data_IF_407311504140
#
_entry.id   IF_407311504140
#
_cell.length_a   1.000
_cell.length_b   1.000
_cell.length_c   1.000
_cell.angle_alpha   90.00
_cell.angle_beta   90.00
_cell.angle_gamma   90.00
#
_symmetry.space_group_name_H-M   'P 1'
#
loop_
_entity.id
_entity.type
_entity.pdbx_description
1 polymer ?
#
# COMPACT_ATOMS: atom_id res chain seq x y z
N UNK A 1 17.48 17.84 -8.56
CA UNK A 1 17.75 17.18 -7.85
C UNK A 1 16.68 17.98 -6.61
N UNK A 2 15.97 17.15 -6.06
CA UNK A 2 15.02 17.09 -4.78
C UNK A 2 15.80 17.87 -3.56
N UNK A 3 15.04 18.72 -3.12
CA UNK A 3 15.80 19.68 -1.79
C UNK A 3 15.95 18.26 -0.76
N UNK A 4 16.35 18.74 0.17
CA UNK A 4 16.67 17.88 1.43
C UNK A 4 15.22 17.36 1.86
N UNK A 5 14.65 18.85 2.17
CA UNK A 5 13.30 19.26 3.03
C UNK A 5 12.28 18.60 2.53
N UNK A 6 12.09 18.33 1.19
CA UNK A 6 11.37 17.40 -0.10
C UNK A 6 11.64 15.53 0.33
N UNK A 7 13.42 15.58 0.40
CA UNK A 7 13.41 13.98 0.62
C UNK A 7 13.14 13.45 1.89
N UNK A 8 13.29 14.00 3.04
CA UNK A 8 12.27 13.77 4.23
C UNK A 8 11.01 13.97 4.20
N UNK A 9 10.50 14.78 3.30
CA UNK A 9 8.90 13.96 3.17
C UNK A 9 8.42 13.26 2.72
N UNK A 10 9.27 12.58 2.01
CA UNK A 10 9.10 11.86 0.70
C UNK A 10 9.22 10.46 1.87
N UNK A 11 10.16 10.28 2.76
CA UNK A 11 10.69 9.30 3.38
C UNK A 11 9.64 9.16 4.51
N UNK A 12 8.82 10.42 4.45
CA UNK A 12 7.82 10.55 6.24
C UNK A 12 6.46 9.84 5.02
N UNK A 13 6.28 10.24 3.93
CA UNK A 13 4.86 9.68 3.29
C UNK A 13 5.02 8.13 3.06
N UNK A 14 6.27 7.66 2.26
CA UNK A 14 6.60 6.13 2.80
C UNK A 14 6.42 5.59 3.69
N UNK A 15 6.59 6.09 4.96
CA UNK A 15 6.06 5.53 6.53
C UNK A 15 4.60 4.97 7.14
N UNK A 16 3.97 6.52 6.70
CA UNK A 16 2.64 6.91 6.31
C UNK A 16 2.06 5.90 5.38
N UNK A 17 2.46 5.95 4.11
CA UNK A 17 1.40 4.54 3.14
C UNK A 17 1.64 3.30 3.73
N UNK A 18 3.26 2.82 4.58
CA UNK A 18 2.60 1.83 4.86
C UNK A 18 2.04 1.65 6.19
N UNK A 19 1.94 2.58 7.07
CA UNK A 19 0.94 2.41 8.46
C UNK A 19 -0.65 2.02 7.39
N UNK A 20 -0.86 2.61 6.51
CA UNK A 20 -2.33 2.22 6.15
C UNK A 20 -2.15 1.30 5.48
N UNK A 21 -1.30 0.69 4.62
CA UNK A 21 -1.51 -0.26 4.35
C UNK A 21 -1.42 -1.48 5.21
N UNK A 22 -0.80 -1.27 6.44
CA UNK A 22 -0.98 -2.43 7.57
C UNK A 22 -2.59 -2.38 8.30
N UNK A 23 -2.77 -0.89 8.08
CA UNK A 23 -4.45 -0.87 8.77
C UNK A 23 -5.40 -1.85 7.91
N UNK A 24 -5.04 -1.79 6.24
CA UNK A 24 -5.77 -2.24 5.68
C UNK A 24 -6.50 -3.65 5.72
N UNK A 25 -4.92 -4.23 6.07
CA UNK A 25 -4.13 -5.73 5.76
C UNK A 25 -5.09 -6.58 7.30
N UNK A 26 -4.94 -5.40 8.31
CA UNK A 26 -5.54 -5.96 9.87
C UNK A 26 -6.71 -6.50 9.72
N UNK A 27 -7.28 -5.09 9.25
CA UNK A 27 -8.89 -4.42 8.81
C UNK A 27 -9.81 -6.02 8.24
N UNK A 28 -8.90 -6.16 6.79
CA UNK A 28 -8.98 -7.59 6.16
C UNK A 28 -8.90 -8.88 6.69
N UNK A 29 -8.28 -9.12 7.19
CA UNK A 29 -8.24 -10.32 8.28
C UNK A 29 -9.40 -10.26 9.36
N UNK A 30 -9.41 -9.28 10.32
CA UNK A 30 -10.49 -9.12 10.72
C UNK A 30 -12.16 -9.12 10.21
N UNK A 31 -12.26 -8.78 9.27
CA UNK A 31 -14.24 -8.98 8.58
C UNK A 31 -14.23 -10.37 7.65
N UNK A 32 -12.74 -10.69 7.63
CA UNK A 32 -12.93 -11.99 6.71
C UNK A 32 -13.56 -13.01 7.60
N UNK A 33 -12.30 -13.35 9.34
CA UNK A 33 -12.81 -14.21 10.21
C UNK A 33 -14.42 -13.81 10.51
N UNK A 34 -15.12 -12.70 10.63
CA UNK A 34 -16.18 -11.98 11.21
C UNK A 34 -16.96 -12.75 10.36
N UNK A 35 -17.03 -12.43 9.04
CA UNK A 35 -17.85 -13.66 8.09
C UNK A 35 -17.09 -14.92 7.98
N UNK A 36 -16.51 -15.50 8.40
CA UNK A 36 -16.42 -16.64 8.42
C UNK A 36 -17.01 -17.82 9.46
N UNK A 37 -16.90 -16.94 10.72
CA UNK A 37 -18.22 -17.39 12.15
C UNK A 37 -19.22 -17.64 11.11
N UNK A 38 -20.28 -17.21 10.14
CA UNK A 38 -21.39 -17.38 9.55
C UNK A 38 -21.02 -18.74 9.01
N UNK A 39 -19.95 -19.04 8.82
CA UNK A 39 -19.97 -20.58 7.82
C UNK A 39 -20.17 -22.11 8.82
N UNK A 40 -21.61 -22.45 8.65
CA UNK A 40 -21.61 -23.67 9.66
C UNK A 40 -20.38 -24.61 9.82
N UNK A 41 -20.05 -25.32 11.10
CA UNK A 41 -18.86 -26.78 11.01
C UNK A 41 -19.28 -27.36 9.94
N UNK A 42 -20.09 -27.85 9.85
CA UNK A 42 -20.79 -28.86 8.73
C UNK A 42 -20.67 -28.69 7.30
N UNK A 43 -20.17 -27.23 7.03
CA UNK A 43 -20.74 -26.72 5.78
C UNK A 43 -20.17 -27.52 4.50
N UNK A 44 -20.82 -27.95 3.80
CA UNK A 44 -20.74 -27.95 2.06
C UNK A 44 -19.91 -26.68 1.58
N UNK A 45 -18.88 -27.12 0.69
CA UNK A 45 -18.87 -26.18 -0.36
C UNK A 45 -19.67 -25.81 -1.59
N UNK A 46 -21.12 -26.50 -1.60
CA UNK A 46 -22.11 -26.03 -2.31
C UNK A 46 -23.07 -25.55 -1.43
N UNK A 47 -23.03 -25.17 -0.07
CA UNK A 47 -24.02 -24.15 1.19
C UNK A 47 -23.15 -22.92 0.91
N UNK A 48 -21.96 -23.09 0.94
CA UNK A 48 -21.11 -21.78 1.58
C UNK A 48 -21.72 -20.38 0.35
N UNK A 49 -21.85 -20.71 -0.70
CA UNK A 49 -22.16 -19.53 -1.84
C UNK A 49 -21.92 -18.63 -1.26
N UNK A 50 -22.87 -18.04 -0.50
CA UNK A 50 -23.30 -16.62 0.18
C UNK A 50 -22.17 -16.49 1.17
N UNK A 51 -21.27 -17.15 1.77
CA UNK A 51 -20.21 -16.56 2.37
C UNK A 51 -19.20 -16.00 1.62
N UNK A 52 -19.10 -16.66 0.06
CA UNK A 52 -18.26 -16.64 -0.74
C UNK A 52 -18.12 -15.47 -1.43
N UNK A 53 -19.43 -15.64 -2.09
CA UNK A 53 -20.02 -14.06 -2.64
C UNK A 53 -19.62 -12.76 -1.59
N UNK A 54 -19.96 -12.87 -0.16
CA UNK A 54 -19.75 -11.49 0.91
C UNK A 54 -18.44 -11.41 0.70
N UNK A 55 -17.50 -12.35 0.64
CA UNK A 55 -15.98 -12.86 1.15
C UNK A 55 -15.52 -12.05 -0.12
N UNK A 56 -15.97 -12.40 -1.29
CA UNK A 56 -14.98 -11.30 -2.60
C UNK A 56 -15.48 -10.03 -2.43
N UNK A 57 -16.77 -9.54 -2.42
CA UNK A 57 -17.25 -8.24 -2.10
C UNK A 57 -16.07 -7.77 -0.77
N UNK A 58 -15.98 -8.04 0.00
CA UNK A 58 -15.20 -7.59 0.86
C UNK A 58 -13.83 -7.32 0.99
N UNK A 59 -13.27 -8.52 0.13
CA UNK A 59 -11.81 -8.18 -0.15
C UNK A 59 -11.48 -7.44 -1.60
N UNK A 60 -12.37 -7.43 -2.88
CA UNK A 60 -12.37 -6.51 -3.92
C UNK A 60 -12.37 -5.47 -3.35
N UNK A 61 -13.58 -4.61 -2.31
CA UNK A 61 -13.82 -3.27 -1.98
C UNK A 61 -12.13 -2.89 -1.15
N UNK A 62 -11.43 -3.82 -0.24
CA UNK A 62 -10.15 -3.43 0.07
C UNK A 62 -8.95 -3.70 -0.26
N UNK A 63 -9.25 -4.26 -1.96
CA UNK A 63 -7.89 -4.18 -2.86
C UNK A 63 -7.94 -3.13 -3.94
N UNK A 64 -9.50 -2.30 -3.79
CA UNK A 64 -9.32 -1.11 -4.11
C UNK A 64 -8.60 -0.16 -3.55
N UNK A 65 -9.66 0.14 -2.11
CA UNK A 65 -8.73 0.78 -0.90
C UNK A 65 -7.39 0.86 -1.36
N UNK A 66 -6.82 0.35 -1.23
CA UNK A 66 -5.21 -0.49 -0.92
C UNK A 66 -4.34 0.29 -2.44
N UNK A 67 -5.16 -0.26 -3.00
CA UNK A 67 -4.34 0.30 -4.91
C UNK A 67 -4.82 1.90 -4.98
N UNK A 68 -5.99 2.84 -4.99
CA UNK A 68 -6.08 4.01 -4.61
C UNK A 68 -4.89 4.69 -3.35
N UNK A 69 -4.87 3.89 -2.25
CA UNK A 69 -3.67 4.61 -1.75
C UNK A 69 -2.49 4.38 -2.33
N UNK A 70 -2.13 3.79 -3.41
CA UNK A 70 -0.79 3.31 -3.43
C UNK A 70 -0.97 4.56 -4.84
N UNK A 71 -2.06 4.46 -5.63
CA UNK A 71 -1.71 5.77 -7.09
C UNK A 71 -1.01 7.11 -6.00
N UNK A 72 -2.26 7.33 -5.07
CA UNK A 72 -2.02 8.79 -4.40
C UNK A 72 -0.39 8.43 -3.90
N UNK A 73 -0.23 7.56 -3.46
CA UNK A 73 1.38 7.39 -2.78
C UNK A 73 2.46 7.44 -3.67
N UNK A 74 1.96 7.15 -4.96
CA UNK A 74 3.35 7.04 -6.21
C UNK A 74 3.45 8.49 -6.40
N UNK A 75 2.42 9.10 -6.57
CA UNK A 75 2.16 9.72 -7.59
C UNK A 75 2.83 11.44 -6.17
N UNK A 76 2.69 11.29 -5.29
CA UNK A 76 3.31 12.77 -3.97
C UNK A 76 4.56 11.63 -4.26
N UNK A 77 5.10 10.96 -4.05
CA UNK A 77 6.58 10.78 -3.81
C UNK A 77 7.22 10.84 -4.96
N UNK A 78 6.53 10.28 -6.26
CA UNK A 78 7.70 11.08 -7.57
C UNK A 78 7.51 12.61 -7.29
N UNK A 79 6.57 13.36 -7.39
CA UNK A 79 6.99 14.76 -7.21
C UNK A 79 7.93 15.09 -6.19
N UNK A 80 7.96 14.62 -5.37
CA UNK A 80 8.84 14.87 -3.96
C UNK A 80 10.20 14.46 -4.27
N UNK A 81 10.20 14.08 -5.21
CA UNK A 81 11.92 12.85 -5.60
C UNK A 81 12.14 13.71 -7.04
N UNK A 82 11.45 13.98 -7.79
CA UNK A 82 11.55 14.01 -9.10
C UNK A 82 11.16 15.13 -9.50
N UNK A 83 10.19 16.37 -8.68
CA UNK A 83 9.60 17.49 -9.47
C UNK A 83 8.63 17.59 -10.36
N UNK A 84 8.37 16.11 -10.92
CA UNK A 84 7.09 16.06 -11.57
C UNK A 84 5.66 14.89 -10.88
N UNK A 85 5.01 14.48 -11.72
CA UNK A 85 3.91 13.07 -11.09
C UNK A 85 3.14 13.19 -12.26
N UNK A 86 2.82 11.96 -12.07
CA UNK A 86 1.86 11.29 -13.06
C UNK A 86 0.56 11.07 -13.17
N UNK A 87 -0.68 11.49 -14.40
CA UNK A 87 -1.38 11.43 -14.78
C UNK A 87 -2.33 10.66 -13.71
N UNK A 88 -4.04 10.91 -13.33
CA UNK A 88 -4.63 9.72 -12.62
C UNK A 88 -5.34 9.37 -13.90
N UNK A 89 -5.05 8.00 -14.11
CA UNK A 89 -5.44 7.18 -15.15
C UNK A 89 -7.14 7.39 -15.68
N UNK A 90 -7.82 7.33 -14.30
CA UNK A 90 -9.34 7.46 -14.37
C UNK A 90 -10.05 8.96 -14.52
N UNK A 91 -8.97 9.60 -14.24
CA UNK A 91 -9.56 11.66 -13.88
C UNK A 91 -8.84 12.48 -14.34
N UNK A 92 -9.21 12.96 -15.66
CA UNK A 92 -9.20 13.98 -16.49
C UNK A 92 -8.02 15.19 -15.17
N UNK A 93 -6.65 15.43 -15.92
CA UNK A 93 -6.38 16.41 -14.86
C UNK A 93 -5.70 17.33 -15.91
N UNK A 94 -5.16 18.74 -15.24
CA UNK A 94 -4.60 19.74 -15.89
C UNK A 94 -3.06 19.57 -15.91
N UNK A 95 -2.47 19.95 -16.73
CA UNK A 95 -1.22 20.05 -17.20
C UNK A 95 -0.25 20.10 -16.06
N UNK A 96 -0.57 20.55 -15.06
CA UNK A 96 0.41 21.30 -13.71
C UNK A 96 -1.17 21.05 -12.44
N UNK A 97 -0.52 20.47 -11.28
CA UNK A 97 -1.52 20.91 -9.89
C UNK A 97 -0.29 21.16 -9.21
N UNK A 98 -0.32 21.59 -7.78
CA UNK A 98 0.48 21.82 -6.80
C UNK A 98 0.56 20.86 -5.95
N UNK A 99 1.80 20.82 -5.30
CA UNK A 99 2.00 19.73 -4.73
C UNK A 99 1.44 19.81 -3.33
N UNK A 100 0.37 20.83 -3.32
CA UNK A 100 -0.63 20.54 -2.36
C UNK A 100 -1.78 19.66 -2.27
N UNK A 101 -2.42 20.07 -3.66
CA UNK A 101 -3.39 18.71 -4.14
C UNK A 101 -2.91 17.69 -3.78
N UNK A 102 -1.79 16.89 -4.34
CA UNK A 102 -0.90 15.54 -4.31
C UNK A 102 -0.77 15.09 -2.33
N UNK A 103 -0.27 16.55 -1.89
CA UNK A 103 -0.62 15.94 0.03
C UNK A 103 -1.54 15.98 0.35
N UNK A 104 -2.83 16.46 -0.10
CA UNK A 104 -4.27 16.11 0.51
C UNK A 104 -4.87 15.00 0.18
N UNK A 105 -4.59 14.39 -1.35
CA UNK A 105 -5.44 13.38 -2.12
C UNK A 105 -4.51 11.88 -0.52
N UNK A 106 -3.26 12.22 -0.62
CA UNK A 106 -2.89 11.14 0.19
C UNK A 106 -2.96 11.04 1.29
N UNK A 107 -3.15 12.38 2.21
CA UNK A 107 -3.69 12.53 3.64
C UNK A 107 -5.00 12.46 3.77
N UNK A 108 -6.38 12.31 2.76
CA UNK A 108 -7.54 11.88 2.71
C UNK A 108 -7.55 10.34 3.18
N UNK A 109 -6.77 9.59 2.40
CA UNK A 109 -6.65 8.18 2.07
C UNK A 109 -5.84 7.51 3.45
N UNK A 110 -4.91 8.02 3.95
CA UNK A 110 -4.08 7.34 5.05
C UNK A 110 -4.86 7.47 6.55
N UNK A 111 -6.07 8.28 6.47
CA UNK A 111 -6.60 9.03 7.78
C UNK A 111 -6.06 10.39 8.15
N UNK A 112 -5.06 11.23 7.50
CA UNK A 112 -4.16 11.91 8.93
C UNK A 112 -4.63 13.22 8.20
N UNK A 113 -5.78 13.58 7.60
CA UNK A 113 -6.21 14.45 7.04
C UNK A 113 -7.05 15.50 8.61
N UNK A 114 -7.25 14.95 9.47
CA UNK A 114 -7.67 15.87 10.62
C UNK A 114 -6.37 16.28 12.16
N UNK A 115 -5.39 16.32 11.24
CA UNK A 115 -3.83 16.98 11.53
C UNK A 115 -3.97 18.24 11.34
N UNK A 116 -4.20 19.68 12.51
CA UNK A 116 -4.41 20.92 12.21
C UNK A 116 -2.61 20.96 11.97
N UNK A 117 -2.24 21.59 11.01
CA UNK A 117 -0.69 22.14 10.87
C UNK A 117 -0.42 23.14 11.47
N UNK A 118 0.43 22.76 12.93
CA UNK A 118 1.26 23.39 13.77
C UNK A 118 2.39 23.77 12.87
N UNK A 119 1.59 25.37 12.74
CA UNK A 119 2.77 25.89 12.15
C UNK A 119 2.72 27.15 11.67
N UNK A 120 1.70 28.03 12.29
CA UNK A 120 1.76 29.25 11.98
C UNK A 120 1.79 30.23 13.18
N UNK A 121 2.28 30.56 13.84
CA UNK A 121 2.09 31.38 15.16
C UNK A 121 1.24 32.79 14.69
N UNK A 122 0.34 33.20 15.25
CA UNK A 122 -0.08 34.17 15.13
C UNK A 122 0.20 34.74 16.45
N UNK A 123 0.98 35.46 16.49
CA UNK A 123 1.22 36.58 17.90
C UNK A 123 0.07 37.41 17.08
N UNK A 124 -1.16 37.78 17.89
CA UNK A 124 -2.16 39.10 17.78
C UNK A 124 -2.90 39.63 18.95
N UNK A 125 -2.90 40.25 20.00
CA UNK A 125 -3.64 40.92 21.53
C UNK A 125 -4.92 40.93 21.08
N UNK A 126 -5.71 40.24 21.83
CA UNK A 126 -6.95 40.99 22.13
C UNK A 126 -6.79 42.27 22.41
N UNK A 127 -8.49 42.64 22.09
CA UNK A 127 -8.85 43.98 22.21
C UNK A 127 -9.92 44.26 21.91
N UNK A 128 -10.96 44.37 23.34
CA UNK A 128 -12.45 43.95 23.78
C UNK A 128 -12.71 45.53 23.34
N UNK A 129 -14.07 45.68 22.65
CA UNK A 129 -14.50 46.55 23.54
C UNK A 129 -15.87 46.68 22.21
N UNK A 130 -17.18 46.45 22.93
CA UNK A 130 -18.71 47.51 22.93
C UNK A 130 -19.27 48.39 21.74
N UNK A 131 -20.00 47.61 21.70
CA UNK A 131 -21.64 48.30 21.07
C UNK A 131 -21.56 49.89 21.03
N UNK A 132 -22.14 50.37 19.89
CA UNK A 132 -23.60 51.02 19.92
C UNK A 132 -23.67 51.70 18.58
N UNK A 133 -25.06 51.32 18.05
CA UNK A 133 -26.02 51.71 16.73
C UNK A 133 -25.60 53.66 16.68
N UNK A 134 -25.75 53.82 15.00
CA UNK A 134 -26.48 55.08 14.70
C UNK A 134 -26.30 55.18 12.86
N UNK A 135 -27.34 55.57 12.09
CA UNK A 135 -27.48 55.09 11.11
C UNK A 135 -26.74 56.73 10.61
N UNK A 136 -26.33 56.75 9.11
CA UNK A 136 -26.44 58.01 8.15
C UNK A 136 -25.61 57.34 7.23
N UNK A 137 -26.43 58.08 6.46
CA UNK A 137 -26.17 57.98 5.01
C UNK A 137 -25.52 58.49 3.93
N UNK A 138 -24.86 58.52 2.96
CA UNK A 138 -23.47 59.41 2.59
C UNK A 138 -23.05 57.94 1.45
N UNK A 139 -23.12 58.79 0.10
CA UNK A 139 -22.66 58.08 -1.27
C UNK A 139 -21.50 57.50 -1.28
N UNK A 140 -21.49 56.62 -2.46
CA UNK A 140 -20.70 55.76 -3.51
C UNK A 140 -19.33 56.97 -3.97
N UNK A 141 -17.79 56.38 -3.46
CA UNK A 141 -17.24 56.74 -4.42
C UNK A 141 -16.62 55.10 -4.76
N UNK A 142 -16.58 54.89 -5.79
CA UNK A 142 -15.50 53.85 -6.38
C UNK A 142 -14.20 53.67 -6.20
N UNK A 143 -13.66 53.39 -5.40
CA UNK A 143 -12.14 53.71 -5.81
C UNK A 143 -12.07 51.90 -5.79
N UNK A 144 -11.57 51.66 -6.94
CA UNK A 144 -10.51 50.89 -7.56
C UNK A 144 -9.82 50.35 -6.87
N UNK A 145 -9.48 49.40 -5.73
CA UNK A 145 -8.81 48.89 -5.12
C UNK A 145 -7.85 47.58 -6.41
N UNK A 146 -6.88 48.17 -7.41
CA UNK A 146 -6.42 47.26 -8.25
C UNK A 146 -5.67 46.72 -6.66
N UNK A 147 -6.02 45.30 -6.41
CA UNK A 147 -5.22 44.01 -5.70
C UNK A 147 -3.65 43.72 -6.29
N UNK A 148 -3.18 44.41 -6.05
CA UNK A 148 -1.84 44.52 -5.77
C UNK A 148 -1.41 43.19 -4.82
N UNK A 149 -1.07 41.96 -6.33
CA UNK A 149 -0.73 41.00 -6.62
C UNK A 149 0.83 40.55 -5.83
N UNK A 150 0.84 39.97 -4.80
CA UNK A 150 1.71 39.81 -3.67
C UNK A 150 2.76 38.88 -4.33
N UNK A 151 3.84 39.37 -5.17
CA UNK A 151 4.99 39.05 -5.72
C UNK A 151 5.66 37.80 -5.06
N UNK A 152 5.70 37.56 -3.92
CA UNK A 152 6.49 36.03 -3.11
C UNK A 152 5.28 35.72 -2.99
N UNK A 153 4.22 35.67 -2.91
CA UNK A 153 3.02 34.69 -3.10
C UNK A 153 2.53 33.59 -4.72
N UNK A 154 2.92 34.95 -5.60
CA UNK A 154 3.46 34.21 -7.04
C UNK A 154 4.53 33.43 -7.38
N UNK A 155 5.29 33.87 -6.71
CA UNK A 155 6.82 32.90 -6.32
C UNK A 155 6.67 32.02 -5.51
N UNK A 156 5.77 31.37 -4.50
CA UNK A 156 6.35 30.76 -3.82
C UNK A 156 4.57 29.63 -4.86
N UNK A 157 3.86 29.86 -4.81
CA UNK A 157 3.28 29.20 -5.87
C UNK A 157 3.88 28.75 -7.23
N UNK A 158 4.25 29.61 -8.03
CA UNK A 158 5.15 29.08 -9.42
C UNK A 158 5.94 27.63 -8.66
N UNK A 159 7.04 27.96 -7.46
CA UNK A 159 8.29 26.61 -7.02
C UNK A 159 7.32 25.44 -6.67
N UNK A 160 6.24 25.62 -6.44
CA UNK A 160 5.26 24.13 -6.29
C UNK A 160 4.76 23.68 -7.27
N UNK A 161 4.43 24.38 -8.44
CA UNK A 161 3.67 23.75 -9.62
C UNK A 161 4.16 22.31 -10.23
N UNK A 162 3.82 21.10 -9.78
CA UNK A 162 4.14 20.06 -10.77
C UNK A 162 3.65 19.76 -11.92
N UNK A 163 4.65 19.19 -12.67
CA UNK A 163 3.65 19.31 -14.38
C UNK A 163 3.63 17.48 -14.12
N UNK A 164 2.47 17.02 -14.73
CA UNK A 164 1.80 16.12 -15.04
C UNK A 164 2.43 15.44 -16.02
N UNK A 165 2.56 14.14 -16.25
CA UNK A 165 2.76 13.30 -16.90
C UNK A 165 2.23 12.43 -17.47
N UNK A 166 2.04 11.75 -18.29
CA UNK A 166 1.22 10.61 -19.01
C UNK A 166 1.56 9.41 -19.21
N UNK A 167 1.28 8.55 -18.54
CA UNK A 167 2.01 7.07 -18.70
C UNK A 167 0.46 5.94 -19.71
N UNK A 168 1.36 5.99 -20.94
CA UNK A 168 0.40 5.18 -21.90
C UNK A 168 -0.04 3.61 -21.07
N UNK A 169 -1.06 3.28 -21.48
CA UNK A 169 -1.28 1.51 -21.36
C UNK A 169 -1.85 1.53 -19.67
N UNK A 170 -1.54 2.53 -18.31
CA UNK A 170 -1.41 2.36 -17.14
C UNK A 170 -2.93 1.58 -16.59
N UNK A 171 -3.89 2.49 -17.23
CA UNK A 171 -5.07 1.90 -17.27
C UNK A 171 -6.16 0.36 -17.51
N UNK A 172 -5.41 0.37 -18.69
CA UNK A 172 -5.88 -0.62 -19.39
C UNK A 172 -5.22 -2.12 -18.50
N UNK A 173 -3.84 -1.89 -18.10
CA UNK A 173 -3.31 -2.83 -17.31
C UNK A 173 -3.74 -2.67 -16.21
N UNK A 174 -4.10 -2.02 -14.90
CA UNK A 174 -4.47 -1.90 -14.18
C UNK A 174 -5.88 -2.96 -13.96
N UNK A 175 -6.54 -2.53 -14.80
CA UNK A 175 -8.25 -2.92 -15.17
C UNK A 175 -8.08 -4.76 -15.63
N UNK A 176 -7.25 -4.95 -16.29
CA UNK A 176 -6.23 -6.43 -16.73
C UNK A 176 -6.10 -7.13 -15.39
N UNK A 177 -5.06 -6.43 -14.81
CA UNK A 177 -4.88 -7.32 -13.28
C UNK A 177 -6.08 -6.96 -12.31
N UNK A 178 -7.06 -6.36 -12.56
CA UNK A 178 -7.97 -6.09 -11.39
C UNK A 178 -9.03 -7.42 -11.89
N UNK A 179 -9.49 -7.55 -12.92
CA UNK A 179 -10.05 -8.74 -13.45
C UNK A 179 -9.20 -10.21 -13.22
N UNK A 180 -8.02 -10.14 -13.23
CA UNK A 180 -7.19 -11.24 -13.13
C UNK A 180 -7.51 -11.87 -11.63
N UNK A 181 -7.28 -10.48 -10.49
CA UNK A 181 -7.23 -10.87 -9.15
C UNK A 181 -8.67 -11.28 -8.89
N UNK A 182 -10.23 -10.62 -9.22
CA UNK A 182 -11.28 -11.70 -8.87
C UNK A 182 -11.59 -12.61 -9.48
N UNK A 183 -11.10 -13.51 -10.68
CA UNK A 183 -10.89 -14.47 -10.91
C UNK A 183 -9.72 -15.52 -9.97
N UNK A 184 -8.82 -15.08 -9.60
CA UNK A 184 -7.70 -15.75 -8.71
C UNK A 184 -8.43 -16.00 -7.01
N UNK A 185 -9.11 -14.88 -6.47
CA UNK A 185 -9.54 -14.84 -5.48
C UNK A 185 -10.53 -15.70 -4.96
N UNK A 186 -11.27 -16.23 -5.84
CA UNK A 186 -12.80 -16.90 -5.87
C UNK A 186 -12.51 -17.88 -5.71
N UNK A 187 -11.51 -18.65 -6.97
CA UNK A 187 -10.51 -19.54 -6.70
C UNK A 187 -9.88 -20.13 -5.27
N UNK A 188 -8.88 -19.29 -4.84
CA UNK A 188 -8.20 -19.07 -3.58
C UNK A 188 -9.34 -19.40 -2.21
N UNK A 189 -10.01 -18.29 -2.35
CA UNK A 189 -11.42 -18.61 -0.48
C UNK A 189 -12.03 -19.78 -1.05
N UNK A 190 -12.14 -20.10 -2.24
CA UNK A 190 -13.31 -21.55 -2.38
C UNK A 190 -12.15 -23.09 -1.96
N UNK A 191 -10.67 -23.40 -2.15
CA UNK A 191 -9.80 -23.98 -2.10
C UNK A 191 -9.36 -23.62 -0.44
N UNK A 192 -9.49 -22.86 0.28
CA UNK A 192 -8.87 -22.64 1.56
C UNK A 192 -9.57 -22.51 2.52
N UNK A 193 -11.09 -22.07 2.17
CA UNK A 193 -11.97 -21.70 3.20
C UNK A 193 -12.87 -23.17 2.88
N UNK A 194 -14.03 -23.25 1.94
CA UNK A 194 -14.97 -23.80 2.50
C UNK A 194 -15.03 -25.85 2.01
N UNK A 195 -13.49 -25.74 0.72
CA UNK A 195 -13.31 -27.06 0.08
C UNK A 195 -12.44 -27.72 1.50
N UNK A 196 -11.55 -26.30 1.52
CA UNK A 196 -10.73 -27.09 2.95
C UNK A 196 -11.25 -27.48 4.15
N UNK A 197 -12.09 -26.74 4.89
CA UNK A 197 -13.08 -27.59 5.90
C UNK A 197 -13.44 -28.68 5.73
N UNK A 198 -14.29 -28.64 4.34
CA UNK A 198 -15.83 -30.26 3.70
C UNK A 198 -14.29 -31.25 3.70
N UNK A 199 -13.10 -31.32 3.10
CA UNK A 199 -12.34 -32.28 3.23
C UNK A 199 -12.17 -32.86 4.27
N UNK A 200 -11.18 -31.81 5.39
CA UNK A 200 -11.03 -32.09 6.92
C UNK A 200 -12.36 -32.67 7.91
N UNK A 201 -13.12 -31.80 7.38
CA UNK A 201 -14.59 -32.53 8.28
C UNK A 201 -15.27 -34.26 7.60
N UNK A 202 -15.26 -34.21 6.29
CA UNK A 202 -15.24 -35.61 6.00
C UNK A 202 -14.10 -36.78 6.53
N UNK A 203 -13.03 -36.02 6.84
CA UNK A 203 -12.09 -36.79 7.09
C UNK A 203 -12.10 -37.68 8.77
N UNK A 204 -12.55 -36.55 9.60
CA UNK A 204 -13.08 -36.61 10.75
C UNK A 204 -14.06 -37.61 11.35
N UNK A 205 -14.93 -37.26 9.81
CA UNK A 205 -16.45 -37.93 10.14
C UNK A 205 -16.08 -39.54 9.84
N UNK A 206 -15.20 -39.87 9.52
CA UNK A 206 -14.60 -41.49 9.30
C UNK A 206 -13.62 -41.90 10.06
N UNK A 207 -13.30 -41.20 10.63
CA UNK A 207 -11.88 -41.96 11.53
C UNK A 207 -12.18 -41.88 12.99
N UNK A 208 -13.06 -41.48 13.84
CA UNK A 208 -12.98 -41.14 15.75
C UNK A 208 -14.40 -41.72 16.13
N UNK A 209 -14.33 -41.92 17.70
CA UNK A 209 -15.08 -41.93 18.52
C UNK A 209 -16.01 -40.27 18.75
N UNK A 210 -17.06 -40.44 19.17
CA UNK A 210 -18.49 -39.03 18.85
C UNK A 210 -17.83 -38.25 19.76
N UNK A 211 -17.04 -38.40 20.71
CA UNK A 211 -16.67 -37.20 21.77
C UNK A 211 -15.64 -36.42 21.96
N UNK A 212 -14.82 -36.68 20.26
CA UNK A 212 -13.46 -36.27 19.91
C UNK A 212 -13.76 -35.11 18.37
N UNK A 213 -15.21 -35.62 18.23
CA UNK A 213 -15.33 -35.30 16.97
C UNK A 213 -15.72 -33.83 16.60
N UNK A 214 -16.57 -33.20 17.60
CA UNK A 214 -16.97 -31.54 17.59
C UNK A 214 -16.05 -30.81 17.48
N UNK A 215 -14.62 -31.21 18.49
CA UNK A 215 -13.67 -30.71 18.88
C UNK A 215 -12.82 -30.68 17.65
N UNK A 216 -12.69 -31.38 17.20
CA UNK A 216 -11.93 -31.68 16.12
C UNK A 216 -12.49 -31.05 14.78
N UNK A 217 -13.58 -30.56 14.76
CA UNK A 217 -14.37 -29.85 13.52
C UNK A 217 -14.51 -28.45 13.83
N UNK A 218 -14.43 -28.19 15.39
CA UNK A 218 -14.14 -26.51 15.32
C UNK A 218 -12.72 -26.37 15.20
N UNK A 219 -11.88 -26.94 15.45
CA UNK A 219 -10.53 -26.53 14.87
C UNK A 219 -10.05 -26.98 13.52
N UNK A 220 -10.67 -27.64 12.51
CA UNK A 220 -10.43 -27.73 11.40
C UNK A 220 -11.47 -26.27 10.71
N UNK A 221 -12.66 -25.96 11.43
CA UNK A 221 -13.30 -24.80 11.31
C UNK A 221 -12.29 -23.28 11.38
N UNK A 222 -11.73 -23.13 12.12
CA UNK A 222 -10.61 -22.06 12.65
C UNK A 222 -9.62 -22.39 12.19
N UNK A 223 -8.81 -23.44 11.33
CA UNK A 223 -7.42 -23.57 10.45
C UNK A 223 -8.04 -22.95 8.97
N UNK A 224 -9.37 -23.78 8.41
CA UNK A 224 -10.07 -23.28 6.89
C UNK A 224 -10.22 -21.60 7.15
N UNK A 225 -10.79 -20.99 8.44
CA UNK A 225 -10.94 -19.31 8.63
C UNK A 225 -9.55 -18.56 8.60
N UNK A 226 -7.95 -19.04 9.40
CA UNK A 226 -7.14 -18.76 9.50
C UNK A 226 -6.89 -18.37 7.85
N UNK A 227 -7.06 -19.91 7.29
CA UNK A 227 -6.22 -19.25 5.88
C UNK A 227 -6.45 -18.95 5.06
N UNK A 228 -7.99 -18.54 4.81
CA UNK A 228 -8.49 -18.04 4.47
C UNK A 228 -8.39 -16.50 4.43
N UNK A 229 -8.17 -15.81 5.22
CA UNK A 229 -8.35 -14.59 5.62
C UNK A 229 -6.76 -14.00 5.72
N UNK A 230 -6.18 -15.02 5.58
CA UNK A 230 -4.74 -14.69 5.38
C UNK A 230 -4.63 -14.65 3.72
N UNK A 231 -4.87 -15.49 2.99
CA UNK A 231 -4.71 -14.84 1.83
C UNK A 231 -6.14 -13.69 1.11
N UNK A 232 -6.97 -13.55 2.05
CA UNK A 232 -7.82 -12.53 1.90
C UNK A 232 -6.97 -11.12 1.88
N UNK A 233 -6.30 -10.76 3.38
CA UNK A 233 -5.26 -10.16 3.30
C UNK A 233 -4.24 -9.89 2.24
N UNK A 234 -3.95 -10.82 1.75
CA UNK A 234 -2.53 -10.98 0.56
C UNK A 234 -3.07 -10.43 -0.94
N UNK A 235 -4.25 -11.06 -1.35
CA UNK A 235 -5.16 -10.44 -2.35
C UNK A 235 -5.58 -8.80 -1.81
N UNK A 236 -6.22 -8.69 -0.64
CA UNK A 236 -6.54 -7.19 -0.49
C UNK A 236 -5.13 -6.09 -0.40
N UNK A 237 -3.97 -6.32 -0.40
CA UNK A 237 -2.51 -5.60 -0.54
C UNK A 237 -1.87 -5.89 -1.65
N UNK A 238 -2.46 -6.91 -2.12
CA UNK A 238 -1.87 -7.52 -3.55
C UNK A 238 -2.23 -5.85 -4.53
N UNK A 239 -3.44 -5.67 -4.26
CA UNK A 239 -3.84 -4.10 -4.96
C UNK A 239 -2.74 -2.92 -5.14
N UNK A 240 -2.70 -2.82 -3.80
CA UNK A 240 -1.13 -1.77 -3.85
C UNK A 240 -0.11 -2.07 -3.98
N UNK A 241 0.27 -3.02 -3.84
CA UNK A 241 1.84 -3.72 -4.73
C UNK A 241 1.93 -3.61 -6.17
N UNK A 242 0.36 -3.81 -7.09
CA UNK A 242 0.78 -4.02 -8.67
C UNK A 242 0.82 -2.72 -8.98
N UNK A 243 -0.06 -2.09 -8.14
CA UNK A 243 0.00 -0.42 -8.39
C UNK A 243 0.64 0.32 -8.34
N UNK A 244 1.75 0.34 -7.50
CA UNK A 244 3.20 0.89 -7.56
C UNK A 244 3.98 0.15 -8.52
N UNK A 245 4.12 -1.71 -8.53
CA UNK A 245 4.62 -2.19 -9.94
C UNK A 245 4.38 -1.94 -11.19
N UNK A 246 2.80 -1.52 -11.44
CA UNK A 246 2.33 -0.72 -12.75
C UNK A 246 3.02 0.24 -13.11
N UNK A 247 3.05 0.93 -12.36
CA UNK A 247 3.64 2.59 -12.03
C UNK A 247 5.24 2.58 -12.87
N UNK A 248 5.87 1.92 -11.93
CA UNK A 248 6.96 2.11 -11.82
C UNK A 248 7.99 1.35 -13.00
N UNK A 249 7.01 0.39 -14.04
CA UNK A 249 7.46 -0.17 -14.79
C UNK A 249 7.27 0.32 -16.14
N UNK A 250 6.33 0.85 -16.16
CA UNK A 250 6.37 2.25 -17.11
C UNK A 250 6.75 3.91 -17.00
N UNK A 251 7.29 3.98 -15.88
CA UNK A 251 7.79 5.52 -15.36
C UNK A 251 9.21 5.75 -15.90
N UNK A 252 9.50 6.08 -16.92
CA UNK A 252 11.21 6.38 -17.05
C UNK A 252 11.98 7.04 -16.55
N UNK A 253 11.27 7.55 -15.39
CA UNK A 253 11.48 8.22 -14.07
C UNK A 253 12.60 7.25 -12.99
N UNK A 254 11.99 5.94 -13.07
CA UNK A 254 11.95 5.22 -12.03
C UNK A 254 13.29 4.40 -12.04
N UNK A 255 14.00 4.29 -11.38
CA UNK A 255 15.38 3.61 -11.45
C UNK A 255 15.06 2.21 -11.47
N UNK A 256 14.30 1.77 -10.41
CA UNK A 256 13.64 0.38 -10.04
C UNK A 256 12.77 0.26 -8.82
N UNK A 257 12.74 -0.76 -8.69
CA UNK A 257 11.78 -1.47 -7.82
C UNK A 257 12.28 -2.37 -6.50
N UNK A 258 11.86 -2.43 -5.85
CA UNK A 258 12.57 -2.75 -4.35
C UNK A 258 11.31 -3.32 -3.30
N UNK A 259 11.57 -4.31 -2.68
CA UNK A 259 10.90 -4.72 -1.56
C UNK A 259 11.30 -4.48 -0.64
N UNK A 260 10.55 -3.79 0.78
CA UNK A 260 10.38 -3.28 1.96
C UNK A 260 9.40 -3.98 2.66
N UNK A 261 10.53 -4.43 4.01
CA UNK A 261 9.61 -5.18 5.23
C UNK A 261 9.24 -3.97 6.38
N UNK A 262 7.88 -3.95 6.76
CA UNK A 262 7.18 -3.50 7.44
C UNK A 262 7.49 -3.87 9.02
N UNK A 263 8.10 -4.75 9.06
CA UNK A 263 8.21 -5.23 10.53
C UNK A 263 9.88 -5.54 11.37
N UNK A 264 10.86 -4.78 9.84
CA UNK A 264 12.67 -4.90 9.88
C UNK A 264 12.93 -6.20 10.16
N UNK A 265 11.86 -7.82 9.97
CA UNK A 265 12.39 -9.28 10.49
C UNK A 265 11.91 -9.83 9.29
N UNK A 266 12.23 -9.36 7.77
CA UNK A 266 11.32 -9.72 6.55
C UNK A 266 11.39 -11.75 6.89
N UNK A 267 10.73 -12.63 6.57
CA UNK A 267 11.19 -14.43 6.16
C UNK A 267 12.04 -14.56 5.67
N UNK A 268 13.25 -15.46 6.00
CA UNK A 268 14.41 -15.46 4.66
C UNK A 268 13.97 -15.79 3.33
N UNK A 269 12.76 -15.82 1.99
CA UNK A 269 12.48 -15.45 1.35
C UNK A 269 12.88 -14.07 1.17
N UNK A 270 11.66 -13.17 1.63
CA UNK A 270 11.56 -11.87 1.72
C UNK A 270 13.06 -11.28 1.78
N UNK A 271 14.04 -11.53 2.80
CA UNK A 271 14.85 -10.99 3.12
C UNK A 271 16.00 -11.31 1.94
N UNK A 272 16.40 -12.38 0.91
CA UNK A 272 16.45 -12.70 0.10
C UNK A 272 16.52 -11.66 -1.12
N UNK A 273 14.93 -11.67 -1.65
CA UNK A 273 14.26 -10.37 -2.32
C UNK A 273 15.26 -8.65 -2.20
N UNK A 274 14.81 -8.81 -0.82
CA UNK A 274 15.18 -7.63 -0.03
C UNK A 274 16.61 -7.19 -0.19
N UNK A 275 17.78 -8.42 -0.47
CA UNK A 275 18.74 -8.05 -0.44
C UNK A 275 19.67 -7.59 -1.77
N UNK A 276 18.61 -7.82 -3.01
CA UNK A 276 19.19 -7.41 -4.33
C UNK A 276 19.00 -6.16 -4.85
N UNK A 277 18.95 -4.87 -3.78
CA UNK A 277 18.51 -3.79 -3.92
C UNK A 277 17.52 -3.14 -5.01
N UNK A 278 17.37 -2.07 -5.72
CA UNK A 278 16.75 -1.77 -6.60
C UNK A 278 17.03 -1.78 -8.07
N UNK A 279 17.01 -3.20 -8.20
CA UNK A 279 17.72 -3.91 -9.49
C UNK A 279 16.50 -4.68 -10.01
N UNK A 280 15.21 -4.81 -9.20
CA UNK A 280 14.21 -5.35 -9.77
C UNK A 280 13.44 -4.26 -10.87
N UNK A 281 13.34 -4.29 -12.26
CA UNK A 281 12.93 -4.05 -13.90
C UNK A 281 11.69 -4.84 -14.38
N UNK A 282 11.80 -5.76 -13.94
CA UNK A 282 10.88 -7.05 -14.02
C UNK A 282 10.18 -7.44 -13.00
N UNK A 283 8.34 -7.85 -13.29
CA UNK A 283 7.76 -8.78 -12.35
C UNK A 283 8.34 -9.97 -12.12
N UNK A 284 9.15 -10.52 -13.35
CA UNK A 284 9.05 -11.92 -12.49
C UNK A 284 10.70 -12.40 -12.04
N UNK A 285 11.09 -11.07 -11.64
CA UNK A 285 12.33 -11.41 -10.77
C UNK A 285 11.85 -10.93 -9.14
N UNK A 286 10.58 -10.62 -8.87
CA UNK A 286 10.20 -10.48 -7.60
C UNK A 286 9.33 -11.10 -7.37
N UNK A 287 8.55 -12.44 -7.91
CA UNK A 287 7.49 -13.20 -7.79
C UNK A 287 8.12 -15.03 -7.41
N UNK A 288 7.21 -15.25 -6.71
CA UNK A 288 7.48 -17.19 -6.86
C UNK A 288 7.53 -17.49 -7.94
N UNK A 289 7.84 -19.08 -8.47
CA UNK A 289 8.04 -19.95 -8.74
C UNK A 289 6.74 -20.34 -9.48
N UNK A 290 6.10 -20.18 -8.61
CA UNK A 290 4.56 -20.36 -8.76
C UNK A 290 3.66 -18.90 -9.52
N UNK A 291 3.81 -18.00 -9.79
CA UNK A 291 3.34 -16.79 -10.00
C UNK A 291 3.47 -16.12 -9.26
N UNK A 292 3.05 -16.36 -7.46
CA UNK A 292 2.65 -15.40 -6.84
C UNK A 292 3.46 -14.29 -5.99
N UNK A 293 3.36 -12.75 -6.56
CA UNK A 293 4.58 -11.74 -5.79
C UNK A 293 4.65 -11.96 -4.28
N UNK A 294 3.43 -12.47 -3.51
CA UNK A 294 3.60 -12.33 -2.28
C UNK A 294 2.68 -12.99 -1.68
N UNK A 295 3.33 -14.27 -0.84
CA UNK A 295 2.99 -15.62 0.02
C UNK A 295 2.00 -15.10 1.15
N UNK A 296 1.13 -15.74 1.68
CA UNK A 296 -0.12 -15.18 2.49
C UNK A 296 0.80 -14.81 3.82
N UNK A 297 0.40 -14.27 4.86
CA UNK A 297 1.16 -13.24 6.12
C UNK A 297 2.52 -12.53 5.57
N UNK A 298 2.68 -12.20 4.18
CA UNK A 298 3.82 -11.30 3.67
C UNK A 298 3.49 -9.57 4.33
N UNK A 299 4.14 -9.45 5.24
CA UNK A 299 4.48 -8.34 5.76
C UNK A 299 5.65 -7.26 4.71
N UNK A 300 5.55 -7.54 3.05
CA UNK A 300 6.45 -6.54 2.65
C UNK A 300 5.78 -5.97 1.69
N UNK A 301 6.33 -4.90 1.21
CA UNK A 301 5.55 -3.58 0.76
C UNK A 301 6.41 -3.32 -0.69
N UNK A 302 5.80 -2.81 -1.69
CA UNK A 302 6.58 -2.53 -3.25
C UNK A 302 7.20 -1.16 -2.30
N UNK A 303 8.47 -0.72 -2.91
CA UNK A 303 8.80 0.94 -3.07
C UNK A 303 9.13 1.04 -4.06
N UNK A 304 8.70 2.35 -4.98
CA UNK A 304 9.92 2.99 -6.31
C UNK A 304 10.77 3.49 -5.68
N UNK A 305 11.96 3.35 -6.64
CA UNK A 305 13.13 4.18 -5.74
C UNK A 305 13.33 5.02 -7.73
N UNK A 306 13.60 6.46 -7.70
CA UNK A 306 13.94 7.20 -8.44
C UNK A 306 15.17 7.53 -9.15
N UNK A 307 16.07 7.65 -7.84
CA UNK A 307 17.53 7.56 -8.25
C UNK A 307 18.35 7.05 -7.03
N UNK A 308 19.47 6.87 -7.43
CA UNK A 308 20.46 6.36 -6.50
C UNK A 308 20.98 6.92 -5.36
N UNK A 309 20.92 8.54 -5.51
CA UNK A 309 20.91 8.92 -4.12
C UNK A 309 20.02 9.05 -3.27
N UNK A 310 18.67 8.85 -3.71
CA UNK A 310 17.60 8.77 -2.44
C UNK A 310 17.76 7.41 -2.12
N UNK A 311 18.56 5.91 -2.78
CA UNK A 311 18.34 4.32 -1.77
C UNK A 311 19.94 4.78 -1.71
N UNK A 312 20.85 5.40 -1.53
CA UNK A 312 21.88 5.43 -0.77
C UNK A 312 21.74 6.62 0.74
N UNK A 313 20.88 7.40 0.64
CA UNK A 313 21.44 8.47 1.67
C UNK A 313 19.89 8.56 2.42
N UNK A 314 18.63 7.68 1.83
CA UNK A 314 17.53 7.29 2.90
C UNK A 314 17.44 6.09 3.95
N UNK A 315 17.23 6.53 5.46
CA UNK A 315 17.19 6.03 6.40
C UNK A 315 16.48 4.52 5.55
N UNK A 316 15.31 4.71 5.13
CA UNK A 316 14.48 3.50 4.77
C UNK A 316 14.30 2.22 3.79
N UNK A 317 15.72 2.54 3.76
CA UNK A 317 16.68 1.64 3.04
C UNK A 317 17.58 0.99 3.32
N UNK A 318 18.04 1.14 4.78
CA UNK A 318 18.99 0.86 5.79
C UNK A 318 19.22 -0.90 5.70
N UNK A 319 18.07 -1.20 5.68
CA UNK A 319 18.20 -2.94 5.52
C UNK A 319 18.27 -3.60 4.19
N UNK A 320 17.87 -3.14 3.10
CA UNK A 320 18.01 -3.09 2.06
C UNK A 320 19.38 -3.61 2.06
N UNK A 321 20.53 -2.30 2.34
CA UNK A 321 21.60 -2.08 1.94
C UNK A 321 22.20 -3.09 3.06
N UNK A 322 22.14 -3.01 3.92
CA UNK A 322 22.61 -3.77 5.00
C UNK A 322 22.13 -5.43 4.09
N UNK A 323 21.11 -6.06 3.75
CA UNK A 323 21.19 -7.23 2.75
C UNK A 323 22.03 -7.28 1.85
N UNK A 324 22.14 -6.41 1.22
CA UNK A 324 22.90 -6.56 -0.06
C UNK A 324 24.26 -6.70 0.28
N UNK A 325 25.09 -5.82 1.40
CA UNK A 325 26.05 -6.15 1.44
C UNK A 325 26.36 -7.62 2.44
N UNK A 326 25.14 -8.35 3.20
CA UNK A 326 25.71 -9.35 3.40
C UNK A 326 25.24 -10.71 2.83
N UNK A 327 24.36 -10.88 1.57
CA UNK A 327 24.16 -11.76 0.57
C UNK A 327 25.17 -12.24 -0.08
N UNK A 328 26.40 -11.47 -0.20
CA UNK A 328 27.52 -12.08 -0.81
C UNK A 328 27.91 -12.74 0.21
N UNK A 329 28.64 -12.12 1.67
CA UNK A 329 29.17 -12.70 2.66
C UNK A 329 28.47 -13.79 2.57
N UNK A 330 27.73 -14.57 2.98
CA UNK A 330 26.89 -15.44 3.62
C UNK A 330 26.50 -16.47 2.68
N UNK A 331 26.53 -15.91 1.04
CA UNK A 331 26.08 -17.26 0.56
C UNK A 331 27.72 -17.25 -0.68
N UNK A 332 28.51 -17.21 0.03
CA UNK A 332 29.93 -17.72 -1.06
C UNK A 332 30.13 -18.65 -1.24
N UNK A 333 30.82 -19.20 -2.15
CA UNK A 333 30.71 -20.61 -3.20
C UNK A 333 29.28 -21.22 -3.17
N UNK A 334 28.18 -20.24 -2.85
CA UNK A 334 27.22 -21.09 -2.91
C UNK A 334 26.18 -20.59 -3.84
N UNK A 335 25.47 -21.35 -4.62
CA UNK A 335 24.48 -21.36 -5.71
C UNK A 335 23.02 -21.64 -5.54
N UNK A 336 22.15 -21.30 -6.11
CA UNK A 336 20.65 -21.74 -6.78
C UNK A 336 20.08 -22.11 -5.36
N UNK A 337 19.19 -23.05 -4.82
CA UNK A 337 18.63 -23.59 -3.49
C UNK A 337 19.31 -23.65 -2.77
N UNK A 338 21.12 -23.70 -2.71
CA UNK A 338 22.05 -23.70 -1.35
C UNK A 338 22.44 -22.62 -0.56
N UNK A 339 22.19 -21.42 -1.54
CA UNK A 339 22.32 -20.19 -1.37
C UNK A 339 21.25 -19.82 -0.59
N UNK A 340 19.68 -19.84 -1.42
CA UNK A 340 18.55 -19.53 -0.65
C UNK A 340 19.01 -20.00 1.02
N UNK A 341 19.33 -21.42 1.07
CA UNK A 341 19.20 -22.30 2.36
C UNK A 341 20.32 -21.78 3.33
N UNK A 342 21.21 -21.39 3.00
CA UNK A 342 22.16 -20.92 4.12
C UNK A 342 21.72 -19.21 4.47
N UNK A 343 21.56 -18.44 3.84
CA UNK A 343 20.68 -17.23 3.61
C UNK A 343 19.28 -17.83 4.71
N UNK A 344 18.48 -18.24 4.26
CA UNK A 344 17.39 -18.97 5.43
C UNK A 344 18.07 -19.40 6.83
N UNK A 345 19.03 -20.09 6.68
CA UNK A 345 19.63 -20.04 8.50
C UNK A 345 20.24 -18.62 8.30
N UNK A 346 20.71 -17.97 8.02
CA UNK A 346 21.38 -16.91 8.58
C UNK A 346 20.30 -15.82 9.33
N UNK A 347 19.37 -15.44 8.58
CA UNK A 347 18.20 -14.69 8.61
C UNK A 347 17.63 -15.04 9.92
N UNK A 348 17.38 -16.50 10.43
CA UNK A 348 16.80 -17.24 11.46
C UNK A 348 17.47 -16.99 12.54
N UNK A 349 18.88 -16.67 12.65
CA UNK A 349 19.90 -16.60 13.94
C UNK A 349 20.09 -15.02 14.04
N UNK A 350 19.66 -13.65 13.64
CA UNK A 350 20.10 -12.54 13.59
C UNK A 350 18.57 -12.20 14.30
#
# INVERSE_FOLDING_TARGET
VSSPARAAEADRAAIAFQTALTEIGAGTVADALNLWKDVPVTSRASTATSWLRRAITLVMSRRRQSRDLARAYYRLARALRTGTTVADPYHPEPTYITLDVLRREFAELTGSADSPQEGRSSDAPASTSDSSSSAATGQAEEADEEAQADPDKDREDELDRILVEEIAGLREAEERIEREAEQELRLVLEALGSSNLQKKVDAIDGARSADDVDQLRGEAHEQAGARQAAAAERVALNGARSTVWNHMQRDRRTLGYIRLSRTGTPCGWCAMLISRGPVYRSQNSAEYADGDKYHDNCHCYAEPVFSREQYNGSATYELNRRYEELWPKVTRGLSGKAAVSAWRRFIRQE
#
